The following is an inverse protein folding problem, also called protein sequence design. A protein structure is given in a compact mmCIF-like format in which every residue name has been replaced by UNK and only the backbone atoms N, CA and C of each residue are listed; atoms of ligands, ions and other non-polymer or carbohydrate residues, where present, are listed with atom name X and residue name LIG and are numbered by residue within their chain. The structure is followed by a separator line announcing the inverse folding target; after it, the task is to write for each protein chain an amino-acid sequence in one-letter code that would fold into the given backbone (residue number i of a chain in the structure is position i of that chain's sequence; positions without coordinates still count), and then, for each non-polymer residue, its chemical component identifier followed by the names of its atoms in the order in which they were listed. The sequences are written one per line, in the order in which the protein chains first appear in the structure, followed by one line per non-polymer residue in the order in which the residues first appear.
data_IF_906620508424
#
_entry.id   IF_906620508424
#
_cell.length_a   1.000
_cell.length_b   1.000
_cell.length_c   1.000
_cell.angle_alpha   90.00
_cell.angle_beta   90.00
_cell.angle_gamma   90.00
#
_symmetry.space_group_name_H-M   'P 1'
#
loop_
_entity.id
_entity.type
_entity.pdbx_description
1 polymer ?
#
# COMPACT_ATOMS: atom_id res chain seq x y z
N UNK A 1 -12.28 -10.88 -17.26
CA UNK A 1 -13.83 -12.36 -17.29
C UNK A 1 -14.73 -11.74 -16.22
N UNK A 2 -15.88 -11.73 -17.12
CA UNK A 2 -17.67 -11.01 -16.23
C UNK A 2 -17.91 -12.62 -15.83
N UNK A 3 -17.77 -12.94 -14.50
CA UNK A 3 -18.71 -13.56 -13.62
C UNK A 3 -19.88 -13.61 -13.82
N UNK A 4 -20.55 -14.16 -14.28
CA UNK A 4 -22.06 -14.32 -14.78
C UNK A 4 -22.66 -14.51 -13.45
N UNK A 5 -22.62 -15.55 -12.78
CA UNK A 5 -22.95 -16.37 -11.17
C UNK A 5 -22.82 -15.07 -10.18
N UNK A 6 -21.59 -14.45 -10.53
CA UNK A 6 -21.68 -13.21 -9.53
C UNK A 6 -22.08 -12.16 -9.98
N UNK A 7 -22.38 -11.83 -10.81
CA UNK A 7 -22.49 -10.16 -11.12
C UNK A 7 -21.26 -9.91 -11.29
N UNK A 8 -19.93 -10.26 -11.12
CA UNK A 8 -18.92 -9.68 -11.05
C UNK A 8 -17.84 -9.57 -12.16
N UNK A 9 -17.23 -8.36 -12.73
CA UNK A 9 -16.05 -8.44 -13.29
C UNK A 9 -14.87 -9.04 -12.64
N UNK A 10 -13.98 -9.78 -13.15
CA UNK A 10 -13.16 -9.89 -12.24
C UNK A 10 -11.77 -9.60 -13.29
N UNK A 11 -10.70 -8.86 -13.04
CA UNK A 11 -9.67 -8.41 -13.64
C UNK A 11 -8.50 -8.92 -12.98
N UNK A 12 -7.82 -10.37 -13.52
CA UNK A 12 -6.28 -10.74 -13.06
C UNK A 12 -5.34 -10.34 -13.73
N UNK A 13 -4.20 -10.11 -12.51
CA UNK A 13 -2.67 -9.64 -12.92
C UNK A 13 -1.96 -10.52 -11.84
N UNK A 14 -1.22 -11.40 -12.76
CA UNK A 14 -0.05 -12.26 -12.00
C UNK A 14 0.47 -11.47 -11.55
N UNK A 15 1.64 -10.66 -11.97
CA UNK A 15 2.82 -9.69 -11.43
C UNK A 15 2.23 -8.52 -12.20
N UNK A 16 2.48 -7.73 -11.13
CA UNK A 16 2.86 -5.77 -11.53
C UNK A 16 3.58 -5.23 -11.12
N UNK A 17 4.39 -4.30 -12.05
CA UNK A 17 5.26 -4.03 -11.40
C UNK A 17 5.80 -2.30 -12.04
N UNK A 18 5.99 -1.40 -10.96
CA UNK A 18 5.87 -0.29 -10.65
C UNK A 18 6.83 0.37 -10.60
N UNK A 19 7.71 0.64 -11.66
CA UNK A 19 9.66 1.76 -11.21
C UNK A 19 9.70 2.68 -11.83
N UNK A 20 9.82 3.86 -10.74
CA UNK A 20 10.02 5.26 -10.64
C UNK A 20 11.26 5.65 -10.72
N UNK A 21 11.92 5.90 -11.82
CA UNK A 21 13.07 6.52 -11.43
C UNK A 21 13.51 8.44 -11.92
N UNK A 22 12.35 8.80 -12.17
CA UNK A 22 11.87 10.06 -11.78
C UNK A 22 10.96 10.88 -12.33
N UNK A 23 10.81 12.18 -12.51
CA UNK A 23 9.36 12.84 -12.82
C UNK A 23 8.60 12.97 -11.69
N UNK A 24 7.81 13.67 -11.95
CA UNK A 24 6.63 14.21 -11.02
C UNK A 24 5.16 14.06 -10.71
N UNK A 25 5.15 13.37 -9.62
CA UNK A 25 3.57 12.78 -9.73
C UNK A 25 2.87 13.24 -8.53
N UNK A 26 1.82 14.03 -8.96
CA UNK A 26 0.87 15.19 -8.52
C UNK A 26 -0.68 13.98 -7.70
N UNK A 27 -0.43 12.94 -8.03
CA UNK A 27 -1.54 11.88 -7.58
C UNK A 27 -0.92 10.68 -6.83
N UNK A 28 -1.91 9.70 -6.57
CA UNK A 28 -1.56 8.63 -5.65
C UNK A 28 -0.66 7.37 -7.27
N UNK A 29 0.83 6.88 -6.68
CA UNK A 29 0.85 5.68 -6.77
C UNK A 29 0.49 4.07 -6.31
N UNK A 30 -0.34 3.50 -7.27
CA UNK A 30 -0.52 2.00 -6.81
C UNK A 30 0.35 1.20 -7.40
N UNK A 31 0.65 -0.06 -6.61
CA UNK A 31 1.12 -1.09 -7.53
C UNK A 31 0.56 -2.12 -7.51
N UNK A 32 -0.84 -2.48 -6.71
CA UNK A 32 -1.82 -3.00 -7.82
C UNK A 32 -3.13 -2.36 -7.89
N UNK A 33 -3.81 -3.31 -8.43
CA UNK A 33 -5.10 -2.86 -9.38
C UNK A 33 -5.64 -1.70 -8.88
N UNK A 34 -6.06 -0.94 -9.66
CA UNK A 34 -7.40 0.22 -8.88
C UNK A 34 -8.99 -0.52 -9.67
N UNK A 35 -10.24 0.03 -8.68
CA UNK A 35 -10.90 -0.23 -9.21
C UNK A 35 -12.10 0.66 -8.71
N UNK A 36 -12.83 1.35 -9.66
CA UNK A 36 -13.61 2.55 -9.65
C UNK A 36 -14.84 2.15 -8.89
N UNK A 37 -15.06 2.28 -8.09
CA UNK A 37 -16.55 2.29 -7.38
C UNK A 37 -17.57 3.47 -7.64
N UNK A 38 -18.26 3.52 -8.53
CA UNK A 38 -19.48 4.55 -8.54
C UNK A 38 -20.63 4.40 -7.76
N UNK A 39 -20.40 4.80 -6.16
CA UNK A 39 -21.37 4.83 -5.55
C UNK A 39 -21.17 5.33 -3.94
N UNK A 40 -22.15 5.21 -3.31
CA UNK A 40 -22.07 6.08 -1.89
C UNK A 40 -21.54 5.05 -0.67
N UNK A 41 -21.38 3.85 -1.41
CA UNK A 41 -21.24 2.70 -0.89
C UNK A 41 -19.79 2.45 -0.44
N UNK A 42 -18.24 3.40 -1.34
CA UNK A 42 -17.04 3.52 -1.40
C UNK A 42 -16.75 3.74 0.37
N UNK A 43 -17.50 4.21 0.86
CA UNK A 43 -16.66 4.20 2.39
C UNK A 43 -17.28 3.17 3.59
N UNK A 44 -17.82 2.20 2.62
CA UNK A 44 -18.26 0.71 3.48
C UNK A 44 -16.87 0.27 4.02
N UNK A 45 -16.86 -0.16 5.44
CA UNK A 45 -15.06 -0.41 5.69
C UNK A 45 -15.20 -2.32 4.94
N UNK A 46 -14.13 -2.36 4.37
CA UNK A 46 -13.85 -3.83 3.91
C UNK A 46 -13.54 -4.59 5.21
N UNK A 47 -15.12 -6.00 5.51
CA UNK A 47 -14.72 -6.73 6.51
C UNK A 47 -13.88 -7.57 5.83
N UNK A 48 -13.01 -8.11 6.81
CA UNK A 48 -12.61 -9.73 6.62
C UNK A 48 -13.51 -10.56 5.93
N UNK A 49 -13.20 -11.47 4.37
CA UNK A 49 -14.17 -11.64 3.70
C UNK A 49 -14.80 -11.27 2.63
N UNK A 50 -14.09 -9.60 2.42
CA UNK A 50 -14.81 -9.30 1.30
C UNK A 50 -13.96 -9.38 0.33
N UNK A 51 -12.59 -10.08 0.22
CA UNK A 51 -11.40 -10.05 -0.54
C UNK A 51 -12.43 -11.01 -1.97
N UNK A 52 -13.34 -11.63 -1.69
CA UNK A 52 -13.84 -12.56 -2.71
C UNK A 52 -14.64 -11.38 -3.64
N UNK A 53 -15.27 -10.35 -3.42
CA UNK A 53 -15.89 -9.23 -3.61
C UNK A 53 -14.90 -8.37 -4.55
N UNK A 54 -13.36 -8.78 -4.37
CA UNK A 54 -12.30 -7.37 -5.21
C UNK A 54 -12.53 -8.22 -6.89
N UNK A 55 -12.94 -6.85 -7.66
CA UNK A 55 -12.98 -6.76 -8.73
C UNK A 55 -11.43 -6.77 -9.77
N UNK A 56 -10.64 -6.22 -8.68
CA UNK A 56 -9.39 -6.12 -9.70
C UNK A 56 -8.50 -7.26 -8.74
N UNK A 57 -7.96 -8.37 -9.29
CA UNK A 57 -7.04 -9.38 -7.97
C UNK A 57 -5.86 -8.99 -8.92
N UNK A 58 -4.52 -9.05 -7.84
CA UNK A 58 -3.06 -8.78 -8.43
C UNK A 58 -2.39 -9.88 -7.64
N UNK A 59 -1.60 -10.83 -8.16
CA UNK A 59 -1.16 -11.75 -7.13
C UNK A 59 0.17 -11.42 -6.39
N UNK A 60 1.22 -10.57 -7.24
CA UNK A 60 2.09 -10.02 -6.69
C UNK A 60 2.50 -8.56 -7.30
N UNK A 61 2.22 -7.48 -6.35
CA UNK A 61 2.92 -5.73 -6.69
C UNK A 61 3.94 -5.66 -6.53
N UNK A 62 4.74 -5.31 -7.07
CA UNK A 62 5.92 -4.68 -6.93
C UNK A 62 5.96 -3.34 -7.50
N UNK A 63 6.33 -2.10 -6.48
CA UNK A 63 6.84 -0.97 -6.60
C UNK A 63 8.24 -0.44 -6.16
N UNK A 64 8.94 0.11 -7.27
CA UNK A 64 10.16 0.53 -6.73
C UNK A 64 10.54 2.04 -7.16
N UNK A 65 10.96 2.86 -6.01
CA UNK A 65 11.23 3.78 -6.37
C UNK A 65 13.04 4.18 -6.28
N UNK A 66 13.10 4.87 -7.40
CA UNK A 66 14.62 5.09 -7.90
C UNK A 66 14.86 6.64 -7.72
N UNK A 67 13.79 7.54 -8.09
CA UNK A 67 13.59 8.82 -8.11
C UNK A 67 12.11 9.54 -8.36
N UNK A 68 12.32 11.09 -8.22
CA UNK A 68 11.44 12.02 -8.75
C UNK A 68 10.49 12.47 -8.01
N UNK A 69 9.81 12.81 -7.75
CA UNK A 69 8.76 13.92 -6.85
C UNK A 69 7.15 13.22 -6.54
N UNK A 70 7.04 12.62 -5.24
CA UNK A 70 6.03 12.05 -5.00
C UNK A 70 5.10 12.38 -4.31
N UNK A 71 3.66 12.20 -3.78
CA UNK A 71 2.86 12.60 -2.97
C UNK A 71 2.81 10.90 -1.79
N UNK A 72 1.73 10.25 -2.82
CA UNK A 72 1.51 8.83 -1.85
C UNK A 72 1.74 7.90 -2.49
N UNK A 73 2.55 6.71 -2.12
CA UNK A 73 2.79 5.74 -2.53
C UNK A 73 2.25 4.46 -2.02
N UNK A 74 1.61 3.30 -2.77
CA UNK A 74 1.11 2.02 -2.25
C UNK A 74 1.72 0.84 -2.62
N UNK A 75 2.09 -0.03 -2.09
CA UNK A 75 2.27 -1.13 -2.74
C UNK A 75 1.40 -1.97 -3.38
N UNK A 76 -0.18 -1.67 -2.64
CA UNK A 76 -1.18 -2.57 -3.12
C UNK A 76 -1.91 -1.72 -3.66
N UNK A 77 -3.21 -2.30 -3.71
CA UNK A 77 -4.37 -1.03 -4.99
C UNK A 77 -4.96 -0.37 -4.51
N UNK A 78 -6.21 0.02 -4.90
CA UNK A 78 -6.90 0.85 -4.35
C UNK A 78 -8.30 0.60 -4.76
N UNK A 79 -9.44 1.02 -3.47
CA UNK A 79 -10.70 0.54 -3.77
C UNK A 79 -11.10 -0.82 -3.60
N UNK A 80 -11.80 -1.33 -4.45
CA UNK A 80 -12.57 -3.01 -4.28
C UNK A 80 -10.93 -3.53 -5.09
N UNK A 81 -10.04 -3.68 -4.32
CA UNK A 81 -8.53 -4.47 -5.17
C UNK A 81 -8.35 -5.41 -3.81
N UNK A 82 -7.59 -6.62 -4.30
CA UNK A 82 -7.52 -7.60 -3.66
C UNK A 82 -5.98 -7.60 -4.11
N UNK A 83 -4.63 -7.54 -3.32
CA UNK A 83 -3.19 -7.75 -3.79
C UNK A 83 -2.66 -9.31 -2.54
N UNK A 84 -2.45 -9.99 -3.44
CA UNK A 84 -1.89 -10.83 -2.76
C UNK A 84 -0.65 -11.06 -1.60
N UNK A 85 0.19 -10.49 -2.55
CA UNK A 85 1.91 -9.64 -1.92
C UNK A 85 1.96 -8.10 -2.56
N UNK A 86 1.97 -7.78 -2.20
CA UNK A 86 2.43 -5.91 -1.94
C UNK A 86 3.74 -5.65 -1.60
N UNK A 87 4.61 -5.37 -2.43
CA UNK A 87 5.96 -4.75 -1.80
C UNK A 87 6.13 -3.37 -2.44
N UNK A 88 6.43 -2.25 -1.63
CA UNK A 88 6.75 -1.07 -2.02
C UNK A 88 8.80 -0.65 -1.30
N UNK A 89 9.61 -0.53 -2.31
CA UNK A 89 11.18 -0.75 -2.28
C UNK A 89 11.26 1.11 -2.27
N UNK A 90 11.70 2.19 -1.65
CA UNK A 90 12.39 2.62 -1.65
C UNK A 90 13.90 2.97 -1.55
N UNK A 91 14.29 2.83 -2.79
CA UNK A 91 16.31 2.69 -3.33
C UNK A 91 17.13 3.91 -2.30
N UNK A 92 17.91 3.23 -2.02
CA UNK A 92 19.10 4.23 -1.29
C UNK A 92 19.10 5.80 -2.61
N UNK A 93 19.13 5.88 -3.49
CA UNK A 93 19.38 6.62 -4.51
C UNK A 93 18.23 7.46 -4.96
N UNK A 94 16.98 7.17 -3.92
CA UNK A 94 15.97 8.16 -3.80
C UNK A 94 16.56 9.06 -2.43
N UNK A 95 16.27 10.61 -2.91
CA UNK A 95 16.84 11.83 -2.02
C UNK A 95 15.90 12.65 -1.81
N UNK A 96 14.33 12.41 -2.32
CA UNK A 96 12.90 13.07 -2.90
C UNK A 96 12.17 12.89 -0.93
N UNK A 97 11.15 13.38 -1.36
CA UNK A 97 10.25 13.75 -0.03
C UNK A 97 8.82 12.68 -0.66
N UNK A 98 8.27 11.61 0.21
CA UNK A 98 7.13 11.21 -0.23
C UNK A 98 6.03 11.67 1.31
N UNK A 99 4.91 12.07 1.29
CA UNK A 99 4.02 11.91 1.92
C UNK A 99 3.51 10.73 2.51
N UNK A 100 3.17 9.26 2.06
CA UNK A 100 2.63 8.56 2.73
C UNK A 100 3.69 7.50 2.01
N UNK A 101 3.71 6.74 2.47
CA UNK A 101 4.36 5.35 2.07
C UNK A 101 3.88 4.11 2.67
N UNK A 102 2.82 3.47 1.80
CA UNK A 102 1.96 2.19 2.30
C UNK A 102 2.28 1.13 2.09
N UNK A 103 2.22 -0.03 2.70
CA UNK A 103 2.74 -1.22 2.33
C UNK A 103 1.50 -1.54 1.62
N UNK A 104 0.27 -1.47 1.90
CA UNK A 104 -0.76 -1.88 1.45
C UNK A 104 -1.37 -1.15 0.51
N UNK A 105 -3.01 -1.22 0.43
CA UNK A 105 -3.54 -0.26 -0.66
C UNK A 105 -3.96 1.03 -0.11
N UNK A 106 -4.82 1.64 -0.65
CA UNK A 106 -5.57 2.46 -0.70
C UNK A 106 -6.90 2.12 -0.07
N UNK A 107 -7.71 1.85 0.76
CA UNK A 107 -8.83 1.41 0.87
C UNK A 107 -9.58 -0.26 0.13
N UNK A 108 -7.94 -0.90 0.09
CA UNK A 108 -7.89 -2.12 -0.84
C UNK A 108 -7.59 -3.31 0.48
N UNK A 109 -7.40 -4.54 -0.29
CA UNK A 109 -6.90 -6.10 0.62
C UNK A 109 -5.90 -6.25 0.24
N UNK A 110 -5.10 -6.56 1.41
CA UNK A 110 -3.78 -7.33 0.89
C UNK A 110 -3.56 -8.69 1.55
N UNK A 111 -2.71 -9.81 1.19
CA UNK A 111 -2.80 -10.83 2.50
C UNK A 111 -1.44 -10.62 3.27
N UNK A 112 -0.42 -10.12 1.77
CA UNK A 112 0.88 -9.68 2.66
C UNK A 112 1.06 -8.05 2.05
N UNK A 113 2.12 -7.52 2.86
CA UNK A 113 2.41 -6.11 2.50
C UNK A 113 3.46 -5.78 3.34
N UNK A 114 4.61 -5.71 2.68
CA UNK A 114 6.34 -5.20 2.58
C UNK A 114 6.64 -3.75 2.39
N UNK A 115 7.06 -3.36 3.41
CA UNK A 115 8.02 -1.71 3.22
C UNK A 115 9.07 -1.66 2.95
N UNK A 116 10.27 -1.40 2.07
CA UNK A 116 11.48 -1.56 2.42
C UNK A 116 11.87 0.21 2.29
N UNK A 117 12.42 1.21 3.12
CA UNK A 117 13.18 2.42 2.73
C UNK A 117 14.46 2.32 3.26
N UNK A 118 15.40 2.64 2.12
CA UNK A 118 16.77 2.52 2.04
C UNK A 118 16.87 3.97 1.98
N UNK A 119 16.23 5.16 1.58
CA UNK A 119 16.66 6.43 0.94
C UNK A 119 15.14 7.31 1.33
N UNK A 120 15.81 8.55 1.08
CA UNK A 120 14.65 9.77 1.39
C UNK A 120 14.20 9.98 2.68
N UNK A 121 13.15 11.03 2.63
CA UNK A 121 11.69 11.70 3.39
C UNK A 121 10.82 10.92 3.27
N UNK A 122 10.22 10.55 4.35
CA UNK A 122 8.73 9.91 4.39
C UNK A 122 8.30 10.01 5.58
N UNK A 123 7.06 11.29 5.25
CA UNK A 123 6.27 11.76 6.69
C UNK A 123 5.58 11.06 7.37
N UNK A 124 4.73 10.05 6.92
CA UNK A 124 4.37 8.87 7.00
C UNK A 124 4.32 7.49 6.22
N UNK A 125 4.67 6.64 7.60
CA UNK A 125 5.18 5.26 6.91
C UNK A 125 3.81 4.98 7.64
N UNK A 126 3.29 3.87 6.84
CA UNK A 126 2.14 3.13 7.20
C UNK A 126 1.99 1.92 6.88
N UNK A 127 1.39 0.84 7.38
CA UNK A 127 0.88 -0.77 7.34
C UNK A 127 -0.26 -0.23 6.13
N UNK A 128 -1.12 0.17 6.35
CA UNK A 128 -2.29 0.72 5.62
C UNK A 128 -2.96 1.65 5.35
N UNK A 129 -3.38 2.10 4.48
CA UNK A 129 -4.43 3.02 4.26
C UNK A 129 -6.13 3.12 4.35
N UNK A 130 -6.73 2.56 5.37
CA UNK A 130 -8.28 2.58 5.27
C UNK A 130 -8.83 1.03 4.14
N UNK A 131 -7.59 0.38 5.17
CA UNK A 131 -7.62 -1.52 3.85
C UNK A 131 -7.74 -2.21 4.81
N UNK A 132 -7.36 -3.38 4.55
CA UNK A 132 -7.38 -4.47 5.79
C UNK A 132 -5.93 -5.36 4.76
N UNK A 133 -4.91 -5.79 5.71
CA UNK A 133 -3.67 -6.58 5.59
C UNK A 133 -3.55 -7.48 7.00
N UNK A 134 -3.50 -8.83 5.98
CA UNK A 134 -3.19 -9.59 7.24
C UNK A 134 -2.04 -9.46 8.07
N UNK A 135 -0.53 -9.55 7.04
CA UNK A 135 0.28 -9.23 7.66
C UNK A 135 0.84 -8.26 7.28
N UNK A 136 1.70 -7.47 7.21
CA UNK A 136 2.90 -6.50 7.24
C UNK A 136 4.34 -6.11 8.13
N UNK A 137 5.15 -6.50 7.03
CA UNK A 137 6.71 -5.88 7.46
C UNK A 137 7.01 -4.67 6.66
N UNK A 138 7.84 -4.07 7.63
CA UNK A 138 8.00 -2.69 7.34
C UNK A 138 9.65 -2.48 7.83
N UNK A 139 10.56 -1.85 6.61
CA UNK A 139 11.59 -1.67 7.14
C UNK A 139 12.41 -0.42 7.11
N UNK A 140 13.03 0.37 8.16
CA UNK A 140 13.55 1.52 7.38
C UNK A 140 14.93 1.06 7.91
N UNK A 141 15.96 1.11 6.87
CA UNK A 141 17.28 1.34 6.73
C UNK A 141 18.11 2.48 6.00
N UNK A 142 18.07 3.43 6.77
CA UNK A 142 18.85 4.70 5.63
C UNK A 142 17.62 5.53 5.65
N UNK A 143 16.66 5.42 5.53
CA UNK A 143 15.52 6.89 5.20
C UNK A 143 15.15 7.61 6.41
N UNK A 144 14.76 9.12 6.29
CA UNK A 144 14.31 9.50 7.53
C UNK A 144 12.58 9.81 7.44
N UNK A 145 12.37 9.05 8.06
CA UNK A 145 10.74 8.86 8.81
C UNK A 145 10.02 9.95 9.66
N UNK A 146 9.07 10.70 9.54
CA UNK A 146 8.75 11.73 10.70
C UNK A 146 7.71 10.73 11.46
N UNK A 147 7.08 10.00 10.66
CA UNK A 147 5.44 9.23 11.68
C UNK A 147 5.46 7.64 11.10
N UNK A 148 5.84 6.55 12.12
CA UNK A 148 5.89 5.47 11.45
C UNK A 148 4.79 4.45 12.21
N UNK A 149 3.49 4.30 11.42
CA UNK A 149 2.16 3.13 12.07
C UNK A 149 2.59 2.12 12.15
N UNK A 150 3.08 1.29 12.58
CA UNK A 150 3.08 -0.47 12.68
C UNK A 150 1.76 -0.78 11.60
N UNK A 151 0.91 0.03 12.35
CA UNK A 151 -0.92 -0.58 11.63
C UNK A 151 -1.49 0.50 10.78
N UNK A 152 -2.22 1.57 11.50
CA UNK A 152 -2.67 2.63 10.36
C UNK A 152 -2.34 3.90 11.05
N UNK A 153 -2.21 4.87 10.58
CA UNK A 153 -2.60 6.42 11.20
C UNK A 153 -3.79 6.98 12.20
N UNK A 154 -4.57 6.02 12.53
CA UNK A 154 -6.22 6.03 13.15
C UNK A 154 -6.75 6.26 12.17
N UNK A 155 -7.99 5.77 11.79
CA UNK A 155 -9.26 6.49 11.89
C UNK A 155 -10.19 5.23 12.60
N UNK A 156 -11.57 6.07 12.77
CA UNK A 156 -12.58 4.92 14.17
C UNK A 156 -12.97 3.92 13.06
N UNK A 157 -12.58 3.89 11.98
CA UNK A 157 -12.99 2.59 11.45
C UNK A 157 -12.28 1.36 11.71
N UNK A 158 -13.06 0.15 11.75
CA UNK A 158 -12.14 -1.21 12.23
C UNK A 158 -11.02 -1.49 11.02
N UNK A 159 -10.21 -0.96 10.60
CA UNK A 159 -9.46 -0.78 9.50
C UNK A 159 -8.02 -1.14 10.25
N UNK A 160 -6.96 -2.12 9.56
CA UNK A 160 -5.73 -2.17 10.01
C UNK A 160 -4.99 -3.37 9.31
N UNK A 161 -4.13 -3.91 10.04
CA UNK A 161 -2.89 -5.38 10.03
C UNK A 161 -4.71 -6.51 10.88
N UNK A 162 -4.67 -7.63 10.84
CA UNK A 162 -5.55 -8.71 11.58
C UNK A 162 -4.98 -9.79 12.14
N UNK A 163 -3.29 -9.87 11.66
CA UNK A 163 -2.71 -11.14 11.55
C UNK A 163 -1.32 -10.79 12.68
N UNK A 164 -0.80 -10.50 11.94
CA UNK A 164 1.04 -9.48 12.07
C UNK A 164 1.21 -8.06 11.76
N UNK A 165 1.64 -6.98 12.68
CA UNK A 165 2.52 -6.41 11.79
C UNK A 165 4.04 -5.93 13.00
N UNK A 166 4.98 -5.83 12.15
CA UNK A 166 6.61 -5.34 12.40
C UNK A 166 6.34 -4.24 11.70
N UNK A 167 7.42 -3.27 12.79
CA UNK A 167 8.63 -2.53 11.95
C UNK A 167 9.84 -2.61 12.26
N UNK A 168 10.84 -2.76 11.66
CA UNK A 168 12.48 -2.82 11.88
C UNK A 168 13.36 -1.70 11.52
N UNK A 169 13.60 -0.92 12.80
CA UNK A 169 14.57 0.43 12.10
C UNK A 169 15.69 -0.25 12.45
N UNK A 170 17.13 -0.44 11.28
CA UNK A 170 18.49 -0.38 11.18
C UNK A 170 19.12 0.41 11.05
N UNK A 171 18.91 1.63 10.59
CA UNK A 171 19.58 2.95 10.32
C UNK A 171 18.35 3.94 9.21
N UNK A 172 18.64 5.22 9.17
CA UNK A 172 18.23 6.57 9.44
C UNK A 172 17.23 7.18 10.69
N UNK A 173 16.81 8.24 10.70
CA UNK A 173 15.87 8.43 11.62
C UNK A 173 14.27 8.09 11.52
N UNK A 174 13.66 7.51 12.78
CA UNK A 174 12.33 7.79 13.09
C UNK A 174 11.90 8.60 14.05
N UNK A 175 11.29 9.72 13.83
CA UNK A 175 10.73 10.36 14.86
C UNK A 175 9.89 9.89 15.83
N UNK A 176 8.63 9.66 15.22
CA UNK A 176 7.32 9.24 16.38
C UNK A 176 7.00 7.49 15.43
N UNK A 177 7.13 6.84 16.48
CA UNK A 177 6.62 5.20 16.27
C UNK A 177 5.27 5.36 17.09
N UNK A 178 4.08 4.39 16.72
CA UNK A 178 3.07 4.07 17.27
C UNK A 178 2.54 2.91 16.50
#
# INVERSE_FOLDING_TARGET
LYNYENKKTLFYVGTAVVTINGGKFTGKVHGGGASSYSGSTCHQPWYEGNKEKATTVVDEAIVTINGGTLTDVFGGGEGISYTKKATLIVNKSFTGNIAYATAGGSNGYADEAYVELYGGKVRVLQAVNRGFINNSDMLVDGANVENAYVSSEGDNRKLGVTESASLTIKSGKVKNVA
#
